data_IF_562478415299
#
_entry.id   IF_562478415299
#
_cell.length_a   1.000
_cell.length_b   1.000
_cell.length_c   1.000
_cell.angle_alpha   90.00
_cell.angle_beta   90.00
_cell.angle_gamma   90.00
#
_symmetry.space_group_name_H-M   'P 1'
#
loop_
_entity.id
_entity.type
_entity.pdbx_description
1 polymer ?
#
# COMPACT_ATOMS: atom_id res chain seq x y z
N UNK A 1 -4.36 6.71 19.82
CA UNK A 1 -3.88 8.01 19.01
C UNK A 1 -3.12 8.32 18.30
N UNK A 2 -1.84 7.76 18.77
CA UNK A 2 -0.62 7.91 18.13
C UNK A 2 -0.68 7.18 16.34
N UNK A 3 -1.34 6.03 16.31
CA UNK A 3 -1.74 5.47 15.57
C UNK A 3 -2.81 5.83 14.19
N UNK A 4 -3.51 6.70 14.34
CA UNK A 4 -4.73 7.63 14.19
C UNK A 4 -3.57 8.67 13.20
N UNK A 5 -3.27 9.16 13.90
CA UNK A 5 -2.44 10.64 13.38
C UNK A 5 -1.17 9.89 12.45
N UNK A 6 -0.57 8.88 12.64
CA UNK A 6 0.34 8.39 12.06
C UNK A 6 -0.41 7.86 10.10
N UNK A 7 -1.94 7.42 10.44
CA UNK A 7 -2.47 7.41 9.49
C UNK A 7 -2.62 8.55 8.76
N UNK A 8 -3.70 9.22 9.23
CA UNK A 8 -3.79 10.31 8.70
C UNK A 8 -2.62 11.11 8.01
N UNK A 9 -1.37 11.00 8.47
CA UNK A 9 -0.17 11.40 7.50
C UNK A 9 0.23 10.71 6.44
N UNK A 10 -0.16 9.44 6.42
CA UNK A 10 0.22 8.19 5.46
C UNK A 10 -0.97 9.05 4.33
N UNK A 11 -2.15 9.27 4.77
CA UNK A 11 -3.28 9.54 3.82
C UNK A 11 -2.84 10.95 3.39
N UNK A 12 -1.97 11.64 3.41
CA UNK A 12 -2.07 12.97 3.35
C UNK A 12 -0.87 12.97 2.14
N UNK A 13 -0.28 11.98 2.28
CA UNK A 13 0.94 11.94 0.88
C UNK A 13 0.31 11.84 -0.43
N UNK A 14 0.17 12.64 -1.25
CA UNK A 14 -0.38 11.99 -2.58
C UNK A 14 0.02 10.87 -3.38
N UNK A 15 0.93 10.01 -2.62
CA UNK A 15 1.64 8.46 -3.69
C UNK A 15 0.78 7.82 -2.99
N UNK A 16 0.88 7.92 -1.67
CA UNK A 16 0.24 6.69 -0.79
C UNK A 16 -0.70 6.53 -1.07
N UNK A 17 -1.28 7.86 -1.52
CA UNK A 17 -3.13 7.46 -1.61
C UNK A 17 -3.11 6.89 -2.47
N UNK A 18 -2.49 7.44 -3.64
CA UNK A 18 -2.28 6.67 -5.45
C UNK A 18 -1.89 5.07 -5.27
N UNK A 19 -1.09 4.74 -4.13
CA UNK A 19 -1.02 3.07 -3.86
C UNK A 19 -1.98 2.87 -3.93
N UNK A 20 -2.45 3.26 -2.57
CA UNK A 20 -3.81 2.83 -2.32
C UNK A 20 -4.95 2.45 -2.66
N UNK A 21 -5.32 3.71 -3.64
CA UNK A 21 -6.39 3.59 -4.25
C UNK A 21 -6.36 2.52 -5.67
N UNK A 22 -5.29 2.54 -6.12
CA UNK A 22 -4.99 1.30 -6.87
C UNK A 22 -5.18 -0.15 -6.54
N UNK A 23 -4.54 -0.49 -5.17
CA UNK A 23 -4.52 -1.73 -4.84
C UNK A 23 -6.22 -2.01 -3.90
N UNK A 24 -6.90 -0.98 -4.12
CA UNK A 24 -8.20 -1.32 -3.75
C UNK A 24 -9.20 -2.07 -4.44
N UNK A 25 -9.28 -3.26 -3.75
CA UNK A 25 -10.12 -4.77 -4.47
C UNK A 25 -8.82 -5.32 -5.38
N UNK A 26 -8.04 -4.93 -5.33
CA UNK A 26 -6.90 -5.64 -6.49
C UNK A 26 -5.52 -6.18 -5.79
N UNK A 27 -5.20 -7.14 -6.33
CA UNK A 27 -3.89 -7.55 -5.77
C UNK A 27 -2.79 -7.20 -6.94
N UNK A 28 -1.30 -6.32 -6.67
CA UNK A 28 -1.01 -6.61 -7.66
C UNK A 28 0.29 -6.44 -7.15
N UNK A 29 1.73 -6.62 -7.78
CA UNK A 29 3.05 -6.82 -7.71
C UNK A 29 3.54 -5.29 -8.21
N UNK A 30 4.81 -5.54 -7.64
CA UNK A 30 5.46 -4.07 -7.76
C UNK A 30 6.03 -3.76 -9.09
N UNK A 31 6.03 -4.99 -9.92
CA UNK A 31 5.86 -4.21 -11.40
C UNK A 31 4.65 -3.84 -12.15
N UNK A 32 3.64 -4.09 -11.63
CA UNK A 32 1.87 -3.92 -12.14
C UNK A 32 1.96 -2.25 -11.55
N UNK A 33 2.44 -2.46 -10.33
CA UNK A 33 2.01 -0.76 -9.63
C UNK A 33 3.29 0.52 -10.18
N UNK A 34 4.61 -0.38 -10.98
CA UNK A 34 5.18 0.86 -11.82
C UNK A 34 4.70 0.49 -12.79
N UNK A 35 4.01 0.12 -13.79
CA UNK A 35 3.13 0.80 -14.97
C UNK A 35 1.55 1.43 -14.76
N UNK A 36 1.53 1.06 -13.53
CA UNK A 36 0.51 1.86 -13.74
C UNK A 36 0.29 3.32 -12.75
N UNK A 37 1.42 3.26 -12.16
CA UNK A 37 1.87 4.46 -11.36
C UNK A 37 2.43 5.75 -11.84
N UNK A 38 3.53 4.87 -12.79
CA UNK A 38 4.30 5.39 -13.75
C UNK A 38 5.49 5.76 -12.91
N UNK A 39 5.98 5.04 -11.85
CA UNK A 39 6.91 4.89 -10.87
C UNK A 39 8.14 4.09 -10.84
N UNK A 40 9.14 4.46 -10.24
CA UNK A 40 10.12 3.78 -10.00
C UNK A 40 9.90 2.85 -9.03
N UNK A 41 10.87 1.90 -9.39
CA UNK A 41 10.79 0.62 -8.48
C UNK A 41 10.73 0.95 -7.17
N UNK A 42 12.43 1.48 -6.92
CA UNK A 42 12.47 2.09 -5.05
C UNK A 42 11.48 3.02 -4.45
N UNK A 43 11.22 3.71 -4.89
CA UNK A 43 9.82 4.54 -4.49
C UNK A 43 9.51 3.92 -4.60
N UNK A 44 8.30 2.89 -5.29
CA UNK A 44 7.06 2.04 -4.95
C UNK A 44 7.30 0.97 -3.69
N UNK A 45 8.76 0.24 -3.62
CA UNK A 45 8.77 -0.36 -2.58
C UNK A 45 9.12 0.11 -1.27
N UNK A 46 9.82 1.15 -0.96
CA UNK A 46 9.84 2.22 -0.05
C UNK A 46 8.49 2.33 0.56
N UNK A 47 7.57 2.78 -0.42
CA UNK A 47 6.58 3.04 0.24
C UNK A 47 5.60 1.66 0.69
N UNK A 48 5.72 0.52 -0.47
CA UNK A 48 4.81 -0.46 0.44
C UNK A 48 5.65 -0.69 1.92
N UNK A 49 6.63 -0.91 1.67
CA UNK A 49 7.55 -1.39 3.23
C UNK A 49 6.94 -0.41 4.27
N UNK A 50 6.98 0.77 4.21
CA UNK A 50 6.21 1.72 4.81
C UNK A 50 4.63 1.97 5.06
N UNK A 51 3.79 1.37 4.08
CA UNK A 51 2.80 1.28 4.52
C UNK A 51 1.66 -0.31 4.64
N UNK A 52 3.20 -1.24 4.79
CA UNK A 52 2.80 -2.22 5.06
C UNK A 52 3.19 -2.72 6.61
N UNK A 53 4.03 -1.90 7.38
CA UNK A 53 4.38 -1.45 8.32
C UNK A 53 3.54 -0.84 9.61
N UNK A 54 2.37 -0.17 8.71
CA UNK A 54 1.79 0.80 9.28
C UNK A 54 -0.08 -0.01 9.50
N UNK A 55 -0.20 -1.55 8.62
CA UNK A 55 -0.59 -2.24 8.22
C UNK A 55 -1.79 -1.61 7.41
N UNK A 56 -1.63 -1.03 6.78
CA UNK A 56 -2.30 -0.27 5.21
C UNK A 56 -2.35 -0.89 4.16
N UNK A 57 -1.38 -1.94 3.92
CA UNK A 57 -1.40 -2.74 2.76
C UNK A 57 -0.77 -4.46 3.60
N UNK A 58 -0.86 -5.40 2.97
CA UNK A 58 -0.74 -6.60 3.54
C UNK A 58 -0.03 -7.38 1.53
N UNK A 59 1.30 -8.08 2.20
CA UNK A 59 1.66 -8.75 1.15
C UNK A 59 1.64 -10.33 0.88
N UNK A 60 1.42 -11.04 -0.76
CA UNK A 60 1.01 -12.32 -0.36
C UNK A 60 1.91 -12.85 -1.08
N UNK A 61 2.66 -13.75 -1.21
CA UNK A 61 4.17 -14.74 -2.32
C UNK A 61 3.25 -15.80 -3.09
N UNK A 62 3.14 -15.27 -4.24
CA UNK A 62 2.35 -16.47 -4.86
C UNK A 62 3.30 -17.24 -5.90
N UNK A 63 4.58 -18.19 -5.55
CA UNK A 63 5.64 -18.59 -6.15
C UNK A 63 6.59 -17.95 -6.42
N UNK A 64 7.27 -17.53 -7.34
CA UNK A 64 8.46 -16.03 -7.17
C UNK A 64 7.47 -14.68 -7.40
N UNK A 65 6.20 -14.62 -7.27
CA UNK A 65 5.60 -13.47 -7.28
C UNK A 65 5.35 -12.76 -5.87
N UNK A 66 5.10 -11.80 -5.29
CA UNK A 66 4.55 -11.02 -4.32
C UNK A 66 3.46 -10.15 -5.04
N UNK A 67 2.28 -9.97 -4.23
CA UNK A 67 1.55 -8.74 -4.67
C UNK A 67 0.95 -8.44 -3.20
N UNK A 68 0.48 -7.13 -3.54
CA UNK A 68 0.22 -6.66 -2.47
C UNK A 68 -1.35 -6.36 -2.55
N UNK A 69 -1.97 -5.98 -1.65
CA UNK A 69 -3.40 -5.41 -1.30
C UNK A 69 -3.56 -4.46 -0.43
N UNK A 70 -4.56 -3.76 -1.17
CA UNK A 70 -4.95 -2.94 0.86
C UNK A 70 -6.00 -3.36 1.71
N UNK A 71 -5.16 -3.23 2.75
CA UNK A 71 -5.90 -3.50 4.05
C UNK A 71 -7.06 -2.22 4.69
N UNK A 72 -6.83 -0.82 4.30
CA UNK A 72 -7.52 0.20 4.88
C UNK A 72 -9.16 -0.27 5.45
N UNK A 73 -9.62 -0.66 4.57
CA UNK A 73 -10.57 -1.13 4.54
C UNK A 73 -11.37 -1.51 6.16
N UNK A 74 -10.08 -3.23 6.19
CA UNK A 74 -9.92 -3.59 7.44
C UNK A 74 -9.64 -2.77 8.79
N UNK A 75 -8.95 -1.75 8.14
CA UNK A 75 -8.25 -1.03 8.92
C UNK A 75 -9.26 -0.16 10.03
N UNK A 76 -10.31 0.21 9.09
CA UNK A 76 -11.39 1.34 9.38
C UNK A 76 -12.50 0.07 10.50
N UNK A 77 -12.62 -0.61 9.92
CA UNK A 77 -13.45 -1.84 10.24
C UNK A 77 -12.53 -1.92 11.91
N UNK A 78 -11.73 -2.46 12.16
CA UNK A 78 -11.72 -3.06 13.17
C UNK A 78 -11.56 -1.39 14.62
N UNK A 79 -11.93 -0.42 14.44
CA UNK A 79 -12.06 0.35 14.90
C UNK A 79 -13.81 0.47 15.90
#
# INVERSE_FOLDING_TARGET
>A
MKSILKSLKLLTDPTRLRILNVLDGESLSVAELQEVLNMGQSRISTQLAQLKKEGLVADSRTGKNVFYVSCLDESLRGV
#
